data_IF_734624540601
#
_entry.id   IF_734624540601
#
_cell.length_a   1.000
_cell.length_b   1.000
_cell.length_c   1.000
_cell.angle_alpha   90.00
_cell.angle_beta   90.00
_cell.angle_gamma   90.00
#
_symmetry.space_group_name_H-M   'P 1'
#
loop_
_entity.id
_entity.type
_entity.pdbx_description
1 polymer ?
#
# COMPACT_ATOMS: atom_id res chain seq x y z
N UNK A 1 -7.93 -19.17 -14.77
CA UNK A 1 -7.95 -18.13 -13.44
C UNK A 1 -8.75 -16.94 -13.47
N UNK A 2 -10.35 -17.03 -13.07
CA UNK A 2 -10.47 -15.60 -12.55
C UNK A 2 -9.72 -15.09 -11.90
N UNK A 3 -9.19 -13.67 -12.64
CA UNK A 3 -8.62 -13.05 -11.29
C UNK A 3 -9.83 -12.29 -10.66
N UNK A 4 -9.91 -12.80 -9.06
CA UNK A 4 -10.57 -11.94 -8.65
C UNK A 4 -10.66 -10.28 -9.03
N UNK A 5 -11.34 -9.57 -9.01
CA UNK A 5 -11.95 -8.59 -9.00
C UNK A 5 -11.40 -7.45 -8.17
N UNK A 6 -10.29 -7.30 -7.56
CA UNK A 6 -10.35 -6.67 -6.17
C UNK A 6 -11.26 -5.56 -5.72
N UNK A 7 -12.25 -5.60 -5.40
CA UNK A 7 -12.81 -3.89 -4.76
C UNK A 7 -12.18 -3.07 -4.18
N UNK A 8 -11.85 -1.73 -4.10
CA UNK A 8 -11.40 -1.74 -3.74
C UNK A 8 -12.50 -0.09 -2.81
N UNK A 9 -12.22 0.32 -1.41
CA UNK A 9 -13.10 1.05 -0.71
C UNK A 9 -13.22 2.09 -1.41
N UNK A 10 -14.46 3.17 -1.84
CA UNK A 10 -14.07 4.51 -2.60
C UNK A 10 -13.51 5.56 -1.93
N UNK A 11 -13.12 5.36 -0.86
CA UNK A 11 -12.16 6.12 -0.06
C UNK A 11 -11.00 5.89 -0.54
N UNK A 12 -10.32 4.67 -0.51
CA UNK A 12 -8.85 4.51 -1.08
C UNK A 12 -8.57 4.89 -2.47
N UNK A 13 -9.94 4.84 -3.38
CA UNK A 13 -9.92 5.58 -4.54
C UNK A 13 -10.01 6.75 -5.06
N UNK A 14 -9.93 7.69 -4.13
CA UNK A 14 -9.82 8.92 -3.95
C UNK A 14 -7.64 9.41 -3.56
N UNK A 15 -7.35 8.27 -3.06
CA UNK A 15 -5.99 8.24 -2.87
C UNK A 15 -5.05 8.20 -4.23
N UNK A 16 -5.32 6.78 -4.75
CA UNK A 16 -4.93 6.39 -5.95
C UNK A 16 -5.79 6.03 -7.00
N UNK A 17 -5.66 5.85 -7.85
CA UNK A 17 -6.24 5.45 -9.48
C UNK A 17 -6.16 3.43 -9.08
N UNK A 18 -7.57 2.93 -9.81
CA UNK A 18 -7.91 1.83 -9.53
C UNK A 18 -6.31 0.64 -9.92
N UNK A 19 -5.89 1.16 -10.93
CA UNK A 19 -4.82 0.74 -12.33
C UNK A 19 -3.71 0.69 -10.88
N UNK A 20 -2.82 1.97 -10.11
CA UNK A 20 -1.96 1.58 -9.23
C UNK A 20 -2.35 1.01 -8.26
N UNK A 21 -3.71 1.25 -7.84
CA UNK A 21 -3.65 -0.11 -6.75
C UNK A 21 -3.48 -1.77 -7.04
N UNK A 22 -4.31 -2.04 -8.36
CA UNK A 22 -3.69 -3.31 -8.60
C UNK A 22 -2.50 -3.76 -8.72
N UNK A 23 -1.81 -2.52 -9.03
CA UNK A 23 -0.26 -2.67 -9.13
C UNK A 23 0.36 -2.91 -8.00
N UNK A 24 -0.21 -2.21 -7.01
CA UNK A 24 0.15 -2.29 -5.32
C UNK A 24 -0.06 -4.12 -4.94
N UNK A 25 -1.15 -4.42 -5.26
CA UNK A 25 -1.99 -5.55 -4.69
C UNK A 25 -1.12 -6.57 -5.23
N UNK A 26 -0.72 -6.47 -6.28
CA UNK A 26 -0.05 -7.56 -6.85
C UNK A 26 1.84 -7.90 -5.88
N UNK A 27 2.05 -6.81 -5.09
CA UNK A 27 2.79 -6.96 -4.26
C UNK A 27 2.50 -6.65 -2.78
N UNK A 28 1.33 -6.34 -2.52
CA UNK A 28 1.00 -6.12 -1.26
C UNK A 28 0.51 -7.08 -0.57
N UNK A 29 0.08 -6.94 0.99
CA UNK A 29 -0.98 -7.63 1.82
C UNK A 29 -1.94 -6.76 1.76
N UNK A 30 -3.45 -7.15 1.76
CA UNK A 30 -4.53 -6.31 2.01
C UNK A 30 -5.15 -7.07 2.89
N UNK A 31 -6.24 -6.79 3.57
CA UNK A 31 -7.33 -6.79 3.89
C UNK A 31 -8.62 -6.20 3.08
N UNK A 32 -9.88 -7.08 3.79
CA UNK A 32 -11.21 -6.47 3.68
C UNK A 32 -11.93 -6.22 4.38
N UNK A 33 -12.60 -5.49 4.21
CA UNK A 33 -13.75 -5.18 5.56
C UNK A 33 -15.43 -6.38 5.17
N UNK A 34 -16.11 -5.84 6.13
CA UNK A 34 -17.12 -7.12 5.96
C UNK A 34 -18.18 -6.84 4.66
N UNK A 35 -18.16 -5.76 4.06
CA UNK A 35 -18.63 -5.65 2.70
C UNK A 35 -17.54 -6.42 1.34
N UNK A 36 -16.66 -6.79 1.69
CA UNK A 36 -16.02 -7.41 1.02
C UNK A 36 -15.01 -6.41 0.05
N UNK A 37 -14.79 -5.02 0.54
CA UNK A 37 -13.71 -3.77 -0.04
C UNK A 37 -12.61 -3.77 0.80
N UNK A 38 -11.49 -4.00 -0.17
CA UNK A 38 -10.41 -3.41 0.29
C UNK A 38 -10.18 -2.18 1.50
N UNK A 39 -9.79 -2.03 2.73
CA UNK A 39 -10.10 -1.30 3.15
C UNK A 39 -7.89 -1.37 3.91
N UNK A 40 -7.67 -2.07 3.32
CA UNK A 40 -5.89 -1.53 3.95
C UNK A 40 -5.20 -2.52 2.60
N UNK A 41 -4.04 -1.59 2.72
CA UNK A 41 -2.98 -2.74 1.45
C UNK A 41 -2.01 -1.88 2.38
N UNK A 42 -0.97 -3.06 2.98
CA UNK A 42 0.55 -2.37 2.94
C UNK A 42 1.29 -3.51 2.08
N UNK A 43 2.52 -2.28 1.27
CA UNK A 43 3.42 -2.93 0.59
C UNK A 43 4.71 -2.45 1.14
N UNK A 44 5.75 -3.28 1.73
CA UNK A 44 6.66 -3.32 1.72
C UNK A 44 7.84 -3.37 0.46
N UNK A 45 8.91 -3.22 0.02
CA UNK A 45 10.29 -3.56 -0.09
C UNK A 45 11.75 -3.09 0.26
N UNK A 46 12.32 -3.64 -0.30
CA UNK A 46 13.78 -3.52 0.54
C UNK A 46 14.15 -1.58 0.06
N UNK A 47 12.86 -1.07 0.06
CA UNK A 47 13.36 0.76 0.13
C UNK A 47 12.44 1.27 0.54
N UNK A 48 10.82 1.12 0.72
CA UNK A 48 9.66 1.81 0.86
C UNK A 48 8.70 1.07 1.56
N UNK A 49 8.06 1.96 2.45
CA UNK A 49 7.17 1.24 3.09
C UNK A 49 5.70 2.03 2.61
N UNK A 50 4.57 1.33 2.08
CA UNK A 50 3.37 2.05 1.96
C UNK A 50 2.43 1.52 2.85
N UNK A 51 1.21 2.11 3.26
CA UNK A 51 0.15 1.82 4.13
C UNK A 51 -0.56 2.87 3.94
N UNK A 52 -1.97 2.19 2.84
CA UNK A 52 -3.40 2.85 2.39
C UNK A 52 -4.02 2.10 3.28
N UNK A 53 -5.13 2.90 4.01
CA UNK A 53 -6.00 2.38 4.48
C UNK A 53 -6.96 3.07 5.45
N UNK A 54 -8.31 2.43 5.38
CA UNK A 54 -9.50 3.53 5.89
C UNK A 54 -9.94 3.78 7.10
N UNK A 55 -9.08 5.09 7.42
CA UNK A 55 -8.98 5.81 8.65
C UNK A 55 -10.42 7.07 8.70
N UNK A 56 -10.75 7.48 9.77
CA UNK A 56 -11.50 8.70 9.75
C UNK A 56 -11.34 9.84 8.96
N UNK A 57 -9.91 10.11 8.31
CA UNK A 57 -9.29 10.69 7.73
C UNK A 57 -8.59 10.70 6.33
N UNK A 58 -9.03 8.99 6.14
CA UNK A 58 -8.43 8.96 4.34
C UNK A 58 -7.18 8.90 4.63
N UNK A 59 -6.30 7.79 5.12
CA UNK A 59 -4.53 7.72 5.56
C UNK A 59 -4.00 6.75 4.45
N UNK A 60 -2.76 7.48 3.21
CA UNK A 60 -1.71 7.13 2.75
C UNK A 60 -0.96 7.68 3.76
N UNK A 61 0.08 6.49 4.38
CA UNK A 61 1.45 6.30 4.61
C UNK A 61 2.25 6.45 3.29
N UNK A 62 2.89 7.18 3.14
CA UNK A 62 4.47 6.30 1.94
C UNK A 62 5.75 7.02 2.54
N UNK A 63 6.39 6.02 2.61
CA UNK A 63 7.75 6.13 4.15
C UNK A 63 8.97 5.74 3.16
N UNK A 64 9.97 6.18 3.24
CA UNK A 64 11.34 5.18 3.15
C UNK A 64 11.70 4.83 3.83
N UNK A 65 12.33 4.02 4.18
CA UNK A 65 13.03 2.62 5.17
C UNK A 65 14.48 2.98 5.12
N UNK A 66 15.17 3.78 4.36
CA UNK A 66 16.59 4.17 4.42
C UNK A 66 16.69 5.22 5.10
N UNK A 67 15.51 5.84 5.65
CA UNK A 67 15.79 7.64 6.00
C UNK A 67 15.80 7.53 7.70
N UNK A 68 17.10 7.46 8.26
CA UNK A 68 17.61 7.59 9.80
C UNK A 68 16.53 8.28 10.25
N UNK A 69 15.97 9.50 9.85
CA UNK A 69 15.36 10.63 9.99
C UNK A 69 13.67 10.59 9.94
N UNK A 70 12.95 10.68 10.28
CA UNK A 70 11.23 11.18 10.58
C UNK A 70 10.74 10.78 8.63
N UNK A 71 9.74 9.75 8.54
CA UNK A 71 9.34 9.53 7.43
C UNK A 71 9.00 10.99 6.44
N UNK A 72 9.83 10.98 5.81
CA UNK A 72 9.76 12.04 4.74
C UNK A 72 8.43 11.16 4.15
N UNK A 73 7.28 11.91 4.09
CA UNK A 73 6.21 11.73 2.92
C UNK A 73 6.66 12.05 1.52
N UNK A 74 6.86 10.88 0.46
CA UNK A 74 7.41 11.45 -0.55
C UNK A 74 5.83 11.70 -1.70
N UNK A 75 6.22 12.52 -2.68
CA UNK A 75 5.65 12.66 -3.75
C UNK A 75 5.17 11.71 -4.44
N UNK A 76 3.98 11.21 -4.94
CA UNK A 76 3.35 10.17 -6.16
C UNK A 76 4.73 9.50 -6.81
N UNK A 77 5.57 11.20 -7.46
CA UNK A 77 6.12 10.47 -8.27
C UNK A 77 7.39 10.00 -7.81
N UNK A 78 7.97 10.71 -6.85
CA UNK A 78 8.92 9.97 -6.04
C UNK A 78 8.65 8.42 -5.77
N UNK A 79 7.79 8.00 -4.80
CA UNK A 79 7.23 7.12 -4.43
C UNK A 79 7.45 5.88 -5.84
N UNK A 80 7.12 5.88 -6.95
CA UNK A 80 7.27 5.27 -8.01
C UNK A 80 8.39 4.62 -8.85
N UNK A 81 9.31 6.21 -8.91
CA UNK A 81 10.69 5.86 -9.19
C UNK A 81 11.12 4.91 -8.28
N UNK A 82 10.79 4.83 -7.16
CA UNK A 82 11.88 4.47 -6.11
C UNK A 82 10.91 2.82 -5.81
N UNK A 83 9.67 2.71 -6.18
CA UNK A 83 8.96 1.17 -6.02
C UNK A 83 9.41 0.73 -7.42
N UNK A 84 9.62 1.35 -8.24
CA UNK A 84 9.70 0.43 -9.96
C UNK A 84 11.87 0.31 -9.69
N UNK A 85 11.76 0.31 -9.16
CA UNK A 85 13.66 0.22 -8.39
C UNK A 85 13.75 -0.88 -7.04
N UNK A 86 12.80 -0.52 -6.63
CA UNK A 86 12.74 -1.84 -5.10
C UNK A 86 12.24 -3.49 -5.62
N UNK A 87 12.50 -4.19 -4.40
CA UNK A 87 12.48 -5.16 -5.04
C UNK A 87 11.56 -5.45 -4.07
N UNK A 88 10.73 -6.74 -3.83
CA UNK A 88 9.41 -6.60 -2.95
C UNK A 88 9.48 -8.18 -1.67
N UNK A 89 10.20 -7.20 -0.42
CA UNK A 89 10.33 -8.43 0.56
C UNK A 89 8.98 -9.03 0.71
N UNK A 90 9.73 -10.37 1.76
CA UNK A 90 8.02 -10.71 2.18
C UNK A 90 8.19 -10.50 3.54
N UNK A 91 7.31 -9.79 3.68
CA UNK A 91 6.88 -9.67 4.91
C UNK A 91 5.63 -10.53 5.50
N UNK A 92 7.09 -11.19 6.37
CA UNK A 92 6.16 -11.61 8.11
C UNK A 92 5.69 -10.74 8.56
N UNK A 93 4.41 -10.85 8.48
CA UNK A 93 3.58 -9.86 9.23
C UNK A 93 3.50 -10.66 10.59
N UNK A 94 4.55 -10.30 11.65
CA UNK A 94 4.87 -10.82 13.24
C UNK A 94 3.55 -10.12 13.89
N UNK A 95 2.53 -10.79 13.93
CA UNK A 95 1.32 -10.67 14.97
C UNK A 95 1.97 -10.75 16.66
N UNK A 96 2.32 -9.44 17.21
CA UNK A 96 2.66 -9.72 18.51
C UNK A 96 1.28 -9.42 18.97
N UNK A 97 1.19 -10.39 19.90
CA UNK A 97 -0.18 -10.70 20.69
C UNK A 97 0.15 -9.42 21.89
#
# INVERSE_FOLDING_TARGET
MQKNKIKYHPKILKLFAKDELDTLAEKAFHSVDDDGFVNIIVVCTDKISVEIFVSSEEHALIERLDSEKVPNRLTKEEFWDIFSRSKAQEIRCVVID
#
